data_IF_908617286653
#
_entry.id   IF_908617286653
#
_cell.length_a   1.000
_cell.length_b   1.000
_cell.length_c   1.000
_cell.angle_alpha   90.00
_cell.angle_beta   90.00
_cell.angle_gamma   90.00
#
_symmetry.space_group_name_H-M   'P 1'
#
loop_
_entity.id
_entity.type
_entity.pdbx_description
1 polymer ?
#
# COMPACT_ATOMS: atom_id res chain seq x y z
N UNK A 1 -8.35 -7.98 -10.90
CA UNK A 1 -9.53 -7.97 -11.80
C UNK A 1 -9.44 -5.82 -11.58
N UNK A 2 -10.00 -5.87 -12.91
CA UNK A 2 -9.23 -4.23 -13.14
C UNK A 2 -10.66 -3.56 -13.30
N UNK A 3 -10.87 -2.24 -12.16
CA UNK A 3 -11.80 -1.37 -11.81
C UNK A 3 -11.81 -0.53 -13.37
N UNK A 4 -10.86 -0.07 -13.67
CA UNK A 4 -10.79 0.85 -15.25
C UNK A 4 -11.69 0.56 -16.53
N UNK A 5 -11.44 -0.94 -16.40
CA UNK A 5 -12.08 -1.47 -17.61
C UNK A 5 -13.16 -2.43 -17.21
N UNK A 6 -13.70 -2.09 -16.17
CA UNK A 6 -15.02 -2.85 -15.97
C UNK A 6 -16.48 -2.91 -16.88
N UNK A 7 -16.30 -2.09 -17.19
CA UNK A 7 -17.26 -1.87 -18.38
C UNK A 7 -17.00 -2.81 -19.89
N UNK A 8 -16.38 -3.38 -19.73
CA UNK A 8 -15.79 -4.42 -21.08
C UNK A 8 -16.51 -5.93 -20.35
N UNK A 9 -16.74 -6.02 -19.10
CA UNK A 9 -16.84 -7.36 -18.39
C UNK A 9 -18.68 -7.67 -19.40
N UNK A 10 -19.00 -6.43 -19.35
CA UNK A 10 -20.88 -6.82 -20.38
C UNK A 10 -20.44 -6.72 -21.59
N UNK A 11 -19.30 -6.30 -22.38
CA UNK A 11 -19.30 -6.59 -23.94
C UNK A 11 -18.03 -7.62 -24.69
N UNK A 12 -17.45 -8.26 -23.73
CA UNK A 12 -16.20 -8.54 -24.37
C UNK A 12 -15.17 -9.24 -22.71
N UNK A 13 -15.99 -10.65 -22.74
CA UNK A 13 -14.69 -10.97 -21.37
C UNK A 13 -13.13 -11.13 -21.61
N UNK A 14 -13.18 -11.67 -22.95
CA UNK A 14 -11.38 -11.95 -23.27
C UNK A 14 -10.98 -10.12 -23.23
N UNK A 15 -11.74 -9.83 -23.85
CA UNK A 15 -11.23 -8.41 -23.94
C UNK A 15 -10.92 -7.46 -22.92
N UNK A 16 -11.75 -7.63 -21.88
CA UNK A 16 -11.82 -7.19 -20.76
C UNK A 16 -10.09 -7.83 -19.52
N UNK A 17 -10.43 -9.11 -20.04
CA UNK A 17 -9.36 -10.23 -19.51
C UNK A 17 -7.65 -9.76 -19.59
N UNK A 18 -7.47 -9.27 -21.28
CA UNK A 18 -6.22 -8.79 -21.79
C UNK A 18 -6.17 -7.42 -21.05
N UNK A 19 -6.75 -6.70 -21.34
CA UNK A 19 -6.88 -5.06 -20.49
C UNK A 19 -6.25 -5.10 -19.54
N UNK A 20 -7.05 -5.85 -18.27
CA UNK A 20 -6.90 -6.21 -16.54
C UNK A 20 -5.70 -6.29 -16.83
N UNK A 21 -5.03 -8.08 -17.62
CA UNK A 21 -3.83 -8.10 -17.28
C UNK A 21 -2.66 -7.52 -18.01
N UNK A 22 -3.13 -6.69 -19.20
CA UNK A 22 -1.83 -4.99 -19.06
C UNK A 22 -2.05 -4.20 -17.87
N UNK A 23 -2.57 -3.91 -17.37
CA UNK A 23 -3.20 -2.94 -15.99
C UNK A 23 -2.25 -3.43 -14.97
N UNK A 24 -2.49 -4.39 -14.47
CA UNK A 24 -1.99 -5.02 -12.98
C UNK A 24 -0.38 -4.47 -12.68
N UNK A 25 0.04 -4.61 -14.70
CA UNK A 25 1.91 -4.64 -14.27
C UNK A 25 2.31 -3.41 -14.44
N UNK A 26 1.33 -2.54 -14.99
CA UNK A 26 1.47 -0.88 -15.54
C UNK A 26 2.51 -0.37 -14.60
N UNK A 27 2.50 -0.79 -13.11
CA UNK A 27 3.08 -0.12 -12.01
C UNK A 27 4.39 -1.15 -10.99
N UNK A 28 4.57 -2.03 -11.88
CA UNK A 28 5.18 -2.93 -11.16
C UNK A 28 6.52 -3.87 -12.19
N UNK A 29 6.04 -3.84 -13.57
CA UNK A 29 6.39 -4.04 -14.60
C UNK A 29 6.04 -3.96 -16.06
N UNK A 30 6.22 -2.48 -16.34
CA UNK A 30 5.86 -1.55 -17.10
C UNK A 30 6.22 -2.29 -18.89
N UNK A 31 7.16 -2.59 -18.88
CA UNK A 31 7.93 -3.51 -20.33
C UNK A 31 7.02 -4.79 -20.25
N UNK A 32 6.19 -5.34 -19.51
CA UNK A 32 5.29 -6.43 -19.47
C UNK A 32 3.78 -6.06 -20.06
N UNK A 33 3.08 -4.92 -19.03
CA UNK A 33 2.32 -4.11 -19.21
C UNK A 33 2.35 -3.41 -20.91
N UNK A 34 3.30 -2.97 -21.19
CA UNK A 34 3.11 -2.55 -22.60
C UNK A 34 3.13 -3.60 -24.12
N UNK A 35 3.55 -4.43 -23.51
CA UNK A 35 3.81 -5.83 -24.76
C UNK A 35 2.08 -6.30 -24.45
N UNK A 36 1.69 -6.47 -23.57
CA UNK A 36 0.23 -6.58 -23.36
C UNK A 36 -0.89 -5.73 -23.62
N UNK A 37 -0.54 -4.58 -23.55
CA UNK A 37 -1.46 -3.75 -24.03
C UNK A 37 -1.76 -3.34 -25.70
N UNK A 38 -0.48 -3.71 -26.25
CA UNK A 38 -0.44 -3.86 -27.74
C UNK A 38 -1.08 -5.46 -28.18
N UNK A 39 -1.11 -6.42 -27.40
CA UNK A 39 -1.78 -7.66 -27.74
C UNK A 39 -3.32 -7.42 -27.29
N UNK A 40 -3.83 -6.49 -26.25
CA UNK A 40 -5.18 -6.48 -26.24
C UNK A 40 -5.75 -5.37 -27.96
N UNK A 41 -4.69 -4.47 -27.74
CA UNK A 41 -4.88 -3.43 -29.12
C UNK A 41 -5.19 -4.94 -30.45
N UNK A 42 -4.74 -5.56 -30.86
CA UNK A 42 -4.55 -6.39 -31.66
C UNK A 42 -5.72 -7.36 -31.25
N UNK A 43 -6.19 -7.87 -30.45
CA UNK A 43 -7.02 -8.44 -30.17
C UNK A 43 -8.90 -7.53 -30.34
N UNK A 44 -8.44 -6.34 -30.02
CA UNK A 44 -9.67 -5.48 -30.44
C UNK A 44 -10.00 -5.07 -31.50
N UNK A 45 -9.15 -4.93 -32.56
CA UNK A 45 -9.13 -4.33 -34.20
C UNK A 45 -9.62 -5.56 -34.78
N UNK A 46 -8.88 -7.17 -34.43
CA UNK A 46 -9.40 -8.55 -34.81
C UNK A 46 -10.86 -8.82 -34.66
N UNK A 47 -11.31 -8.42 -33.08
CA UNK A 47 -12.71 -9.20 -32.64
C UNK A 47 -13.79 -7.98 -32.94
N UNK A 48 -13.42 -6.98 -32.52
CA UNK A 48 -14.38 -5.98 -31.88
C UNK A 48 -14.70 -5.42 -33.53
N UNK A 49 -13.59 -4.78 -34.31
CA UNK A 49 -14.33 -3.89 -35.35
C UNK A 49 -14.41 -4.96 -36.68
N UNK A 50 -14.38 -5.99 -36.23
CA UNK A 50 -14.96 -7.08 -37.12
C UNK A 50 -14.33 -7.54 -38.53
N UNK A 51 -12.88 -7.80 -38.59
CA UNK A 51 -12.16 -7.51 -39.53
C UNK A 51 -12.23 -9.18 -39.94
N UNK A 52 -12.75 -10.10 -39.23
CA UNK A 52 -12.60 -11.66 -39.87
C UNK A 52 -13.54 -11.24 -41.56
N UNK A 53 -14.31 -10.09 -41.28
CA UNK A 53 -15.60 -10.42 -42.62
C UNK A 53 -14.92 -9.80 -43.65
N UNK A 54 -13.73 -8.96 -43.55
CA UNK A 54 -12.90 -8.12 -44.17
C UNK A 54 -11.90 -8.90 -45.42
N UNK A 55 -11.88 -8.96 -46.79
CA UNK A 55 -10.34 -9.69 -47.20
C UNK A 55 -9.52 -8.67 -47.36
N UNK A 56 -8.24 -9.24 -47.32
CA UNK A 56 -7.14 -8.39 -47.14
C UNK A 56 -6.34 -8.95 -48.59
N UNK A 57 -5.76 -7.88 -49.61
CA UNK A 57 -4.83 -8.19 -50.45
C UNK A 57 -3.86 -8.94 -50.45
N UNK A 58 -3.17 -9.77 -51.02
CA UNK A 58 -1.67 -10.24 -50.61
C UNK A 58 -0.61 -8.95 -50.39
N UNK A 59 -1.01 -8.00 -50.98
CA UNK A 59 0.15 -6.64 -50.47
C UNK A 59 0.25 -6.44 -49.04
N UNK A 60 -1.11 -6.09 -48.28
CA UNK A 60 -1.34 -6.22 -46.64
C UNK A 60 -1.55 -7.19 -46.14
N UNK A 61 -1.79 -8.57 -46.95
CA UNK A 61 -1.19 -9.47 -45.96
C UNK A 61 -0.33 -10.91 -46.25
N UNK A 62 1.14 -10.74 -46.96
CA UNK A 62 1.60 -11.32 -47.94
C UNK A 62 1.75 -12.78 -47.03
N UNK A 63 1.89 -13.12 -46.25
CA UNK A 63 2.22 -14.13 -45.74
C UNK A 63 0.85 -15.06 -45.07
N UNK A 64 -0.36 -14.40 -45.81
CA UNK A 64 -1.47 -15.21 -45.83
C UNK A 64 -1.85 -16.33 -44.46
N UNK A 65 -1.77 -15.09 -43.35
CA UNK A 65 -1.94 -15.78 -41.64
C UNK A 65 -3.69 -15.54 -42.27
N UNK A 66 -3.89 -15.96 -40.56
CA UNK A 66 -5.43 -15.47 -39.95
C UNK A 66 -5.73 -13.43 -40.54
N UNK A 67 -4.70 -12.96 -39.87
CA UNK A 67 -5.16 -11.20 -39.95
C UNK A 67 -3.73 -10.76 -40.44
N UNK A 68 -3.75 -9.52 -41.26
CA UNK A 68 -2.08 -8.94 -41.32
C UNK A 68 -1.55 -8.53 -40.11
N UNK A 69 -0.78 -7.62 -40.38
CA UNK A 69 0.12 -6.88 -39.43
C UNK A 69 -0.71 -5.94 -38.68
N UNK A 70 -0.49 -5.75 -37.55
CA UNK A 70 -1.58 -4.43 -36.51
C UNK A 70 -0.97 -3.29 -37.18
N UNK A 71 -0.21 -3.34 -37.85
CA UNK A 71 -0.17 -1.91 -38.91
C UNK A 71 -0.91 -1.80 -39.90
N UNK A 72 -0.88 -2.93 -40.40
CA UNK A 72 -2.61 -2.98 -41.45
C UNK A 72 -3.71 -2.93 -41.16
N UNK A 73 -3.85 -3.33 -40.14
CA UNK A 73 -5.06 -3.60 -39.64
C UNK A 73 -6.16 -2.18 -39.23
N UNK A 74 -4.54 -1.08 -38.16
CA UNK A 74 -5.01 -0.02 -37.82
C UNK A 74 -5.07 0.63 -39.15
N UNK A 75 -4.32 0.57 -40.26
CA UNK A 75 -4.62 1.54 -41.21
C UNK A 75 -5.79 1.56 -42.02
N UNK A 76 -6.18 0.07 -42.02
CA UNK A 76 -7.64 -0.92 -42.70
C UNK A 76 -8.82 0.23 -41.83
N UNK A 77 -8.72 0.28 -40.28
CA UNK A 77 -9.88 0.39 -39.79
C UNK A 77 -10.47 2.28 -40.29
N UNK A 78 -8.97 2.77 -39.85
CA UNK A 78 -9.29 4.07 -39.76
C UNK A 78 -9.05 4.76 -40.96
N UNK A 79 -8.12 4.42 -42.58
CA UNK A 79 -8.16 5.00 -43.75
C UNK A 79 -9.55 4.86 -44.48
N UNK A 80 -9.73 3.44 -44.65
CA UNK A 80 -10.72 2.55 -45.47
C UNK A 80 -12.27 2.68 -45.04
N UNK A 81 -12.20 1.93 -43.66
CA UNK A 81 -13.70 1.84 -43.18
C UNK A 81 -13.86 3.12 -42.12
N UNK A 82 -13.14 3.82 -42.14
CA UNK A 82 -13.72 4.85 -41.01
C UNK A 82 -13.97 4.85 -39.88
N UNK A 83 -13.87 3.57 -39.14
CA UNK A 83 -14.32 3.13 -37.88
C UNK A 83 -14.01 4.43 -37.02
N UNK A 84 -12.17 4.27 -37.12
CA UNK A 84 -11.75 5.96 -36.38
C UNK A 84 -11.48 6.82 -37.03
N UNK A 85 -11.02 7.53 -35.98
CA UNK A 85 -10.66 9.16 -35.90
C UNK A 85 -8.96 8.96 -36.51
N UNK A 86 -8.38 10.40 -37.14
CA UNK A 86 -7.25 10.42 -37.29
C UNK A 86 -6.79 10.33 -35.71
N UNK A 87 -6.95 11.20 -34.74
CA UNK A 87 -6.46 11.07 -33.38
C UNK A 87 -6.41 9.63 -32.57
N UNK A 88 -7.29 8.97 -33.09
CA UNK A 88 -7.62 7.49 -32.34
C UNK A 88 -6.67 6.48 -33.27
N UNK A 89 -6.55 6.98 -34.88
CA UNK A 89 -5.20 5.78 -35.74
C UNK A 89 -4.13 6.49 -34.55
N UNK A 90 -4.02 7.40 -34.48
CA UNK A 90 -2.20 8.26 -33.84
C UNK A 90 -2.14 7.44 -32.36
N UNK A 91 -3.08 7.18 -31.58
CA UNK A 91 -3.15 6.53 -30.17
C UNK A 91 -2.92 4.95 -30.85
N UNK A 92 -3.39 4.60 -31.33
CA UNK A 92 -3.25 2.74 -32.15
C UNK A 92 -1.71 2.78 -32.33
N UNK A 93 -1.44 3.92 -33.28
CA UNK A 93 -0.20 3.69 -33.55
C UNK A 93 1.23 3.71 -32.62
N UNK A 94 0.80 4.76 -31.68
CA UNK A 94 1.71 5.02 -30.50
C UNK A 94 1.78 3.61 -29.69
N UNK A 95 0.42 3.11 -29.26
CA UNK A 95 0.35 1.37 -28.40
C UNK A 95 1.38 1.17 -28.98
N UNK A 96 1.02 0.83 -30.52
CA UNK A 96 1.59 -0.64 -31.21
C UNK A 96 3.22 -0.09 -31.29
N UNK A 97 3.79 0.99 -31.76
CA UNK A 97 5.23 1.03 -31.74
C UNK A 97 5.49 0.69 -30.11
N UNK A 98 5.50 1.57 -29.53
CA UNK A 98 5.87 1.45 -27.61
C UNK A 98 5.67 0.01 -27.07
N UNK A 99 5.08 -0.80 -27.44
CA UNK A 99 4.63 -2.56 -27.33
C UNK A 99 5.55 -3.06 -28.40
N UNK A 100 5.74 -2.82 -29.31
CA UNK A 100 7.27 -3.49 -30.24
C UNK A 100 8.57 -3.66 -29.49
N UNK A 101 8.51 -2.03 -29.15
CA UNK A 101 10.27 -1.65 -29.07
C UNK A 101 10.23 -2.33 -27.45
N UNK A 102 9.62 -2.49 -26.87
CA UNK A 102 9.04 -3.39 -25.16
C UNK A 102 9.42 -5.09 -25.36
N UNK A 103 9.12 -5.80 -26.47
CA UNK A 103 9.19 -6.97 -26.99
C UNK A 103 10.52 -7.17 -27.18
N UNK A 104 11.61 -6.01 -27.18
CA UNK A 104 13.19 -6.29 -28.48
C UNK A 104 14.03 -6.47 -26.71
N UNK A 105 13.61 -5.78 -25.61
CA UNK A 105 14.44 -5.54 -24.50
C UNK A 105 15.07 -7.37 -24.13
N UNK A 106 14.33 -7.68 -24.13
CA UNK A 106 14.32 -9.65 -23.54
C UNK A 106 15.59 -10.19 -24.77
N UNK A 107 15.77 -9.81 -25.84
CA UNK A 107 16.46 -10.43 -26.82
C UNK A 107 17.87 -10.07 -27.38
N UNK A 108 18.25 -8.86 -26.48
CA UNK A 108 19.89 -8.55 -27.12
C UNK A 108 20.85 -9.33 -25.79
N UNK A 109 21.55 -10.22 -26.32
CA UNK A 109 22.70 -10.32 -26.26
C UNK A 109 23.49 -9.14 -26.55
N UNK A 110 25.04 -9.51 -25.70
CA UNK A 110 26.21 -8.58 -25.68
C UNK A 110 27.07 -8.04 -26.81
N UNK A 111 26.25 -7.90 -27.83
CA UNK A 111 26.62 -7.16 -29.34
C UNK A 111 26.08 -6.44 -29.88
N UNK A 112 25.40 -5.25 -29.69
CA UNK A 112 25.47 -3.93 -30.70
C UNK A 112 25.47 -2.52 -29.76
N UNK A 113 26.44 -1.63 -29.91
CA UNK A 113 26.55 -0.02 -29.52
C UNK A 113 25.44 0.13 -30.24
N UNK A 114 24.33 0.33 -29.63
CA UNK A 114 23.13 1.15 -29.86
C UNK A 114 22.75 1.80 -29.34
N UNK A 115 23.07 3.26 -28.43
CA UNK A 115 22.04 3.97 -27.41
C UNK A 115 20.69 3.55 -27.93
N UNK A 116 19.84 2.66 -26.89
CA UNK A 116 18.38 2.45 -26.67
C UNK A 116 18.38 3.34 -26.01
N UNK A 117 16.76 4.24 -25.84
CA UNK A 117 16.47 5.01 -24.94
C UNK A 117 15.92 4.20 -23.99
N UNK A 118 16.44 4.42 -22.55
CA UNK A 118 16.20 3.30 -21.70
C UNK A 118 15.49 2.75 -21.05
N UNK A 119 15.70 1.75 -19.79
CA UNK A 119 14.52 0.99 -19.41
C UNK A 119 12.91 1.67 -19.64
N UNK A 120 11.79 1.22 -20.19
CA UNK A 120 10.27 1.66 -20.12
C UNK A 120 10.32 2.45 -18.59
N UNK A 121 9.43 3.67 -18.19
CA UNK A 121 8.98 4.22 -17.32
C UNK A 121 7.86 3.67 -17.21
N UNK A 122 7.40 3.56 -16.05
CA UNK A 122 6.39 3.34 -15.12
C UNK A 122 5.03 4.47 -15.54
N UNK A 123 6.22 5.75 -16.55
CA UNK A 123 5.06 6.46 -16.24
C UNK A 123 4.42 5.78 -17.91
N UNK A 124 5.28 5.71 -19.06
CA UNK A 124 4.57 5.45 -20.14
C UNK A 124 3.85 4.15 -20.18
N UNK A 125 4.42 3.17 -19.33
CA UNK A 125 3.09 2.19 -19.76
C UNK A 125 1.72 2.21 -18.48
N UNK A 126 1.70 3.25 -17.71
CA UNK A 126 0.78 3.72 -17.22
C UNK A 126 -0.50 4.62 -18.61
N UNK A 127 0.49 6.04 -19.34
CA UNK A 127 0.27 6.85 -20.24
C UNK A 127 -0.45 5.00 -21.26
N UNK A 128 0.44 4.43 -21.48
CA UNK A 128 -0.16 3.71 -22.85
C UNK A 128 -1.47 2.55 -22.39
N UNK A 129 -1.65 2.36 -21.16
CA UNK A 129 -2.68 1.76 -20.74
C UNK A 129 -4.22 2.64 -20.38
N UNK A 130 -3.78 3.57 -20.03
CA UNK A 130 -4.70 5.01 -19.83
C UNK A 130 -5.10 5.28 -21.60
N UNK A 131 -4.26 5.02 -22.81
CA UNK A 131 -4.22 5.19 -23.82
C UNK A 131 -5.66 4.43 -24.58
N UNK A 132 -5.15 2.93 -24.48
CA UNK A 132 -5.77 2.23 -24.56
C UNK A 132 -7.41 2.05 -23.77
N UNK A 133 -7.09 2.47 -22.77
CA UNK A 133 -8.72 2.99 -21.67
C UNK A 133 -9.68 3.60 -22.63
N UNK A 134 -9.29 5.53 -22.89
CA UNK A 134 -9.97 6.00 -23.39
C UNK A 134 -10.53 5.83 -25.07
N UNK A 135 -9.37 4.65 -25.45
CA UNK A 135 -9.79 4.31 -27.33
C UNK A 135 -10.92 3.22 -27.19
N UNK A 136 -10.98 2.47 -26.15
CA UNK A 136 -12.19 2.05 -25.80
C UNK A 136 -13.44 2.36 -25.53
N UNK A 137 -13.12 3.46 -24.39
CA UNK A 137 -14.38 3.94 -24.41
C UNK A 137 -15.19 5.17 -25.14
N UNK A 138 -14.17 5.51 -26.03
CA UNK A 138 -14.93 6.42 -27.56
C UNK A 138 -15.63 5.37 -28.35
N UNK A 139 -14.50 4.18 -28.32
CA UNK A 139 -15.76 2.82 -29.46
C UNK A 139 -16.87 2.74 -28.73
N UNK A 140 -16.99 2.19 -27.42
CA UNK A 140 -18.39 2.14 -27.07
C UNK A 140 -19.14 3.13 -26.53
N UNK A 141 -18.76 3.93 -26.56
CA UNK A 141 -19.33 5.68 -25.99
C UNK A 141 -21.24 5.40 -26.53
N UNK A 142 -21.63 5.30 -27.14
CA UNK A 142 -22.78 4.88 -27.94
C UNK A 142 -23.76 3.45 -27.44
N UNK A 143 -23.17 2.85 -26.78
CA UNK A 143 -23.80 1.83 -25.84
C UNK A 143 -24.23 1.92 -24.61
N UNK A 144 -23.28 3.18 -23.36
CA UNK A 144 -23.48 3.23 -22.64
C UNK A 144 -23.77 4.88 -22.28
N UNK A 145 -24.57 4.84 -21.42
CA UNK A 145 -24.74 6.52 -20.98
C UNK A 145 -23.54 6.89 -20.42
N UNK A 146 -22.80 6.45 -19.49
CA UNK A 146 -21.80 6.79 -18.59
C UNK A 146 -20.47 5.73 -18.28
N UNK A 147 -19.66 6.46 -18.97
CA UNK A 147 -18.06 5.29 -18.43
C UNK A 147 -17.15 5.97 -17.50
N UNK A 148 -16.89 5.78 -16.59
CA UNK A 148 -15.60 6.80 -15.56
C UNK A 148 -14.84 6.75 -16.98
N UNK A 149 -14.06 7.91 -15.87
CA UNK A 149 -12.63 8.21 -16.64
C UNK A 149 -11.45 7.38 -16.09
N UNK A 150 -10.01 6.83 -16.82
CA UNK A 150 -9.50 6.11 -16.08
C UNK A 150 -8.67 6.98 -15.20
N UNK A 151 -8.69 6.45 -14.02
CA UNK A 151 -8.28 6.41 -12.94
C UNK A 151 -7.24 5.98 -12.49
N UNK A 152 -5.86 6.64 -12.38
CA UNK A 152 -4.65 6.08 -12.10
C UNK A 152 -4.54 5.28 -11.23
N UNK A 153 -4.76 5.88 -9.65
CA UNK A 153 -5.17 5.86 -8.33
C UNK A 153 -5.98 4.21 -8.04
N UNK A 154 -6.79 3.64 -9.17
CA UNK A 154 -7.53 2.47 -9.24
C UNK A 154 -6.54 1.59 -9.96
N UNK A 155 -5.24 1.81 -10.47
CA UNK A 155 -4.64 1.09 -11.38
C UNK A 155 -4.39 -0.64 -10.17
N UNK A 156 -4.61 -2.00 -10.20
CA UNK A 156 -4.56 -2.85 -9.59
C UNK A 156 -2.40 -2.44 -9.50
N UNK A 157 -2.15 -3.25 -7.90
CA UNK A 157 -0.71 -3.34 -8.14
C UNK A 157 -0.34 -4.71 -8.41
N UNK A 158 0.00 -5.96 -9.52
CA UNK A 158 -0.32 -7.08 -9.52
C UNK A 158 -1.23 -7.42 -8.98
N UNK A 159 -1.65 -8.49 -8.12
CA UNK A 159 -3.00 -9.01 -7.81
C UNK A 159 -3.32 -8.19 -6.91
N UNK A 160 -3.13 -7.14 -6.40
CA UNK A 160 -3.95 -6.17 -5.59
C UNK A 160 -4.74 -5.32 -5.83
N UNK A 161 -5.94 -4.93 -5.61
CA UNK A 161 -7.12 -4.64 -6.33
C UNK A 161 -7.18 -3.11 -5.44
N UNK A 162 -6.91 -1.95 -5.60
CA UNK A 162 -7.59 -0.97 -4.56
C UNK A 162 -8.51 -1.27 -4.30
N UNK A 163 -9.32 -0.61 -3.37
CA UNK A 163 -10.67 -0.52 -2.97
C UNK A 163 -10.69 1.47 -2.77
N UNK A 164 -9.89 1.99 -2.01
CA UNK A 164 -9.79 3.24 -1.66
C UNK A 164 -8.28 4.11 -1.70
N UNK A 165 -8.41 5.11 -1.64
CA UNK A 165 -7.40 5.98 -1.78
C UNK A 165 -7.59 6.05 -0.05
N UNK A 166 -6.69 6.31 1.00
CA UNK A 166 -6.44 6.89 2.26
C UNK A 166 -5.42 7.70 2.80
N UNK A 167 -5.88 8.91 2.77
CA UNK A 167 -5.44 10.10 3.19
C UNK A 167 -3.88 9.84 3.86
N UNK A 168 -2.74 10.21 3.32
CA UNK A 168 -1.16 10.51 4.40
C UNK A 168 -1.02 11.50 5.00
N UNK A 169 -0.57 10.76 6.13
CA UNK A 169 -0.49 11.85 7.28
C UNK A 169 0.77 12.91 6.75
N UNK A 170 0.74 14.11 7.43
CA UNK A 170 2.18 14.70 6.91
C UNK A 170 3.62 14.12 6.89
N UNK A 171 3.42 13.65 8.01
CA UNK A 171 4.76 12.65 8.34
C UNK A 171 5.35 11.54 7.97
N UNK A 172 4.22 10.91 7.14
CA UNK A 172 4.50 9.67 6.18
C UNK A 172 5.20 10.15 5.23
N UNK A 173 6.36 9.27 4.95
CA UNK A 173 6.67 9.42 3.74
C UNK A 173 6.66 9.40 2.25
N UNK A 174 5.53 8.37 2.49
CA UNK A 174 4.26 7.85 1.02
C UNK A 174 4.09 8.89 0.38
N UNK A 175 4.10 8.86 -1.16
CA UNK A 175 3.13 9.59 -1.65
C UNK A 175 1.75 9.11 -1.85
N UNK A 176 1.21 7.90 -1.88
CA UNK A 176 0.06 7.26 -1.77
C UNK A 176 -0.13 6.17 -1.61
N UNK A 177 -1.09 6.31 -0.37
CA UNK A 177 -1.78 4.94 0.69
C UNK A 177 -2.85 4.46 0.36
N UNK A 178 -3.04 3.44 -0.31
CA UNK A 178 -4.29 2.61 -0.62
C UNK A 178 -4.64 1.70 0.25
N UNK A 179 -5.81 1.19 0.74
CA UNK A 179 -6.61 0.19 1.06
C UNK A 179 -6.65 -0.51 -0.31
N UNK A 180 -6.27 -2.30 -0.32
CA UNK A 180 -6.52 -2.85 -1.32
C UNK A 180 -6.77 -4.24 -0.66
N UNK A 181 -7.28 -5.26 -2.05
CA UNK A 181 -7.88 -6.96 -1.49
C UNK A 181 -7.48 -7.83 -2.48
N UNK A 182 -6.80 -8.63 -2.34
CA UNK A 182 -6.63 -9.71 -3.34
C UNK A 182 -7.91 -10.84 -3.18
N UNK A 183 -8.44 -10.99 -4.00
CA UNK A 183 -9.45 -11.94 -3.95
C UNK A 183 -8.47 -13.15 -4.39
N UNK A 184 -8.71 -14.41 -3.11
CA UNK A 184 -8.26 -15.82 -4.07
C UNK A 184 -9.49 -16.51 -5.09
N UNK A 185 -9.36 -17.11 -6.27
CA UNK A 185 -10.01 -17.22 -7.31
C UNK A 185 -10.71 -18.67 -7.32
N UNK A 186 -9.53 -19.50 -6.13
CA UNK A 186 -10.75 -21.00 -6.19
C UNK A 186 -11.52 -20.79 -4.62
N UNK A 187 -11.19 -19.55 -3.67
CA UNK A 187 -12.42 -20.24 -3.09
C UNK A 187 -12.76 -18.54 -2.49
N UNK A 188 -12.86 -17.42 -3.64
CA UNK A 188 -13.99 -16.29 -3.36
C UNK A 188 -13.24 -15.63 -1.78
N UNK A 189 -12.21 -16.41 -1.08
CA UNK A 189 -12.06 -15.72 -0.18
C UNK A 189 -10.94 -14.05 -0.08
N UNK A 190 -11.44 -13.02 0.64
CA UNK A 190 -11.01 -12.07 0.11
C UNK A 190 -9.83 -11.45 1.30
N UNK A 191 -8.40 -10.87 0.55
CA UNK A 191 -7.50 -10.37 1.93
C UNK A 191 -6.93 -9.28 1.30
N UNK A 192 -6.93 -8.54 3.25
CA UNK A 192 -7.00 -6.92 2.50
C UNK A 192 -5.55 -6.70 3.00
N UNK A 193 -5.02 -5.05 2.36
CA UNK A 193 -3.76 -4.76 2.25
C UNK A 193 -4.02 -3.56 2.27
N UNK A 194 -2.34 -2.91 3.11
CA UNK A 194 -2.46 -1.28 2.84
C UNK A 194 -1.45 -1.53 2.13
N UNK A 195 -0.78 -0.67 1.19
CA UNK A 195 -0.11 -0.43 -0.04
C UNK A 195 0.18 1.36 0.33
N UNK A 196 1.80 1.24 0.93
CA UNK A 196 2.12 2.65 0.65
C UNK A 196 3.14 2.51 -0.71
N UNK A 197 2.70 3.37 -1.66
CA UNK A 197 3.83 3.61 -3.14
C UNK A 197 5.01 4.71 -2.91
N UNK A 198 5.93 4.91 -2.83
CA UNK A 198 7.12 5.89 -3.15
C UNK A 198 7.65 5.67 -4.60
N UNK A 199 7.94 7.12 -4.86
CA UNK A 199 8.69 7.49 -5.71
C UNK A 199 10.37 6.95 -5.36
N UNK A 200 10.97 7.43 -6.55
CA UNK A 200 12.44 6.85 -6.78
C UNK A 200 12.91 8.25 -6.54
N UNK A 201 12.49 9.80 -6.21
CA UNK A 201 12.46 11.15 -6.25
C UNK A 201 12.52 11.04 -4.75
N UNK A 202 11.55 10.63 -4.02
CA UNK A 202 11.59 10.59 -2.91
C UNK A 202 12.30 9.53 -1.80
N UNK A 203 12.79 8.38 -2.63
CA UNK A 203 13.69 7.63 -2.01
C UNK A 203 15.03 8.81 -2.00
N UNK A 204 15.16 9.27 -3.26
CA UNK A 204 16.47 9.88 -3.05
C UNK A 204 16.95 10.95 -2.02
N UNK A 205 15.44 12.06 -1.70
CA UNK A 205 15.92 12.66 -0.20
C UNK A 205 15.93 11.85 0.53
N UNK A 206 15.38 10.90 1.14
CA UNK A 206 15.21 10.69 2.35
C UNK A 206 15.21 8.76 2.59
N UNK A 207 15.67 8.45 1.92
CA UNK A 207 16.50 6.67 1.43
C UNK A 207 16.27 6.32 2.93
N UNK A 208 17.15 6.76 4.07
CA UNK A 208 16.85 6.37 4.97
C UNK A 208 15.70 5.75 6.13
N UNK A 209 14.60 7.02 6.03
CA UNK A 209 13.34 6.63 6.49
C UNK A 209 11.82 5.68 5.59
N UNK A 210 12.44 5.79 4.10
CA UNK A 210 11.75 5.62 3.89
C UNK A 210 11.96 3.68 3.39
N UNK A 211 13.19 3.30 3.47
CA UNK A 211 13.42 2.04 3.31
C UNK A 211 13.55 1.38 4.80
N UNK A 212 13.02 2.30 6.23
CA UNK A 212 12.99 2.07 7.57
C UNK A 212 12.10 0.94 7.94
N UNK A 213 10.83 1.50 7.10
CA UNK A 213 9.44 0.56 7.77
C UNK A 213 9.56 -0.09 6.84
N UNK A 214 10.31 -0.56 5.60
CA UNK A 214 10.33 -1.92 4.61
C UNK A 214 11.25 -2.93 4.99
N UNK A 215 12.51 -2.67 5.78
CA UNK A 215 13.18 -3.36 6.42
C UNK A 215 13.00 -3.64 7.74
N UNK A 216 12.05 -2.96 8.66
CA UNK A 216 11.02 -3.35 9.85
C UNK A 216 10.33 -4.66 9.70
N UNK A 217 9.43 -4.20 8.59
CA UNK A 217 8.34 -4.89 8.31
C UNK A 217 8.95 -6.52 7.51
N UNK A 218 10.31 -6.02 6.81
CA UNK A 218 10.67 -7.42 6.14
C UNK A 218 11.40 -8.34 7.61
N UNK A 219 12.36 -7.42 8.41
CA UNK A 219 12.42 -8.58 9.63
C UNK A 219 11.36 -9.03 10.64
N UNK A 220 10.44 -8.36 11.00
CA UNK A 220 9.08 -9.08 11.48
C UNK A 220 8.57 -10.33 10.47
N UNK A 221 8.36 -10.11 9.77
CA UNK A 221 8.07 -11.58 8.68
C UNK A 221 9.07 -12.67 8.50
N UNK A 222 10.41 -12.63 8.69
CA UNK A 222 11.61 -13.43 9.05
C UNK A 222 11.24 -14.38 10.22
N UNK A 223 11.16 -13.60 11.65
CA UNK A 223 10.42 -13.90 13.15
C UNK A 223 9.15 -14.97 12.73
N UNK A 224 9.74 -16.36 13.32
CA UNK A 224 8.28 -17.17 13.56
C UNK A 224 7.41 -16.57 14.23
N UNK A 225 6.43 -15.20 13.97
CA UNK A 225 5.31 -15.56 15.15
C UNK A 225 4.38 -14.72 14.10
N UNK A 226 3.47 -15.74 13.90
CA UNK A 226 1.64 -15.58 13.81
C UNK A 226 1.61 -14.66 14.58
N UNK A 227 2.17 -13.21 14.95
CA UNK A 227 1.42 -12.45 15.27
C UNK A 227 0.08 -11.86 15.16
N UNK A 228 -0.30 -11.45 16.30
CA UNK A 228 -2.11 -10.96 15.80
C UNK A 228 -1.80 -9.30 16.07
N UNK A 229 -0.78 -8.67 16.82
CA UNK A 229 -1.05 -7.89 17.17
C UNK A 229 0.45 -6.71 16.04
N UNK A 230 0.93 -6.79 15.80
CA UNK A 230 1.82 -6.17 14.76
C UNK A 230 1.44 -6.88 13.49
N UNK A 231 1.38 -5.90 12.10
CA UNK A 231 0.85 -6.04 10.61
C UNK A 231 1.99 -7.24 10.10
N UNK A 232 1.53 -7.73 9.08
CA UNK A 232 1.98 -8.81 8.32
C UNK A 232 2.64 -7.84 7.15
N UNK A 233 4.24 -7.94 7.37
CA UNK A 233 4.92 -7.46 5.61
C UNK A 233 4.09 -8.41 4.09
N UNK A 234 3.74 -7.93 3.02
CA UNK A 234 3.87 -8.47 1.91
C UNK A 234 4.99 -8.16 1.36
N UNK A 235 5.76 -8.52 0.62
CA UNK A 235 6.49 -8.09 -0.35
C UNK A 235 6.13 -7.96 -1.66
N UNK A 236 6.00 -6.67 -2.49
CA UNK A 236 5.92 -6.67 -3.92
C UNK A 236 6.82 -6.72 -5.03
N UNK A 237 6.96 -7.20 -6.00
CA UNK A 237 7.65 -7.79 -7.29
C UNK A 237 7.61 -6.83 -7.72
N UNK A 238 9.16 -5.95 -7.78
CA UNK A 238 8.80 -4.81 -9.11
C UNK A 238 10.20 -5.09 -10.25
N UNK A 239 10.24 -4.57 -11.15
CA UNK A 239 11.22 -4.15 -12.51
C UNK A 239 12.44 -4.19 -11.21
N UNK A 240 13.68 -4.12 -11.73
CA UNK A 240 14.95 -3.84 -11.11
C UNK A 240 14.91 -1.81 -11.29
N UNK A 241 14.41 -1.48 -12.52
CA UNK A 241 14.53 -0.49 -12.55
C UNK A 241 13.33 0.45 -12.49
N UNK A 242 12.10 -0.12 -11.89
CA UNK A 242 10.75 0.68 -11.69
C UNK A 242 11.23 1.75 -10.57
N UNK A 243 10.44 2.68 -11.03
CA UNK A 243 10.35 4.38 -11.06
C UNK A 243 9.63 4.22 -9.24
N UNK A 244 9.10 3.13 -9.29
CA UNK A 244 8.52 3.05 -8.14
C UNK A 244 8.31 1.66 -7.22
N UNK A 245 8.61 2.12 -5.79
CA UNK A 245 8.82 1.28 -4.77
C UNK A 245 7.52 1.17 -3.85
N UNK A 246 7.22 -0.11 -3.35
CA UNK A 246 5.91 -0.28 -2.69
C UNK A 246 6.68 -0.98 -1.21
N UNK A 247 5.75 -0.47 -0.14
CA UNK A 247 5.42 -1.35 1.43
C UNK A 247 4.43 -1.95 1.16
N UNK A 248 3.82 -3.13 1.68
CA UNK A 248 2.57 -3.45 2.01
C UNK A 248 2.88 -4.97 3.54
N UNK A 249 1.35 -4.08 3.64
CA UNK A 249 1.11 -5.01 5.20
C UNK A 249 -0.33 -5.36 4.90
N UNK A 250 -0.79 -6.94 5.96
CA UNK A 250 -1.75 -7.25 5.52
C UNK A 250 -2.59 -6.48 6.70
N UNK A 251 -3.95 -6.21 6.77
CA UNK A 251 -4.95 -5.91 7.51
C UNK A 251 -5.93 -6.46 7.55
N UNK A 252 -6.83 -6.46 8.34
CA UNK A 252 -8.16 -7.40 8.51
C UNK A 252 -9.16 -6.16 7.63
N UNK A 253 -10.24 -7.45 7.73
CA UNK A 253 -11.30 -6.49 6.71
C UNK A 253 -11.76 -5.34 6.49
N UNK A 254 -12.13 -5.35 7.95
CA UNK A 254 -12.77 -3.88 8.81
C UNK A 254 -12.04 -2.96 9.03
N UNK A 255 -10.46 -3.29 9.12
CA UNK A 255 -9.90 -2.46 10.12
C UNK A 255 -9.96 -0.97 9.79
N UNK A 256 -9.86 -0.20 10.57
CA UNK A 256 -9.96 1.13 10.97
C UNK A 256 -9.25 1.57 11.79
N UNK A 257 -8.23 2.49 11.37
CA UNK A 257 -7.07 3.31 12.42
C UNK A 257 -7.81 3.79 13.73
N UNK A 258 -7.07 3.69 14.74
CA UNK A 258 -7.63 3.98 15.53
C UNK A 258 -8.16 5.68 16.06
N UNK A 259 -7.67 6.22 15.33
CA UNK A 259 -7.98 7.57 15.52
C UNK A 259 -9.33 8.43 14.79
N UNK A 260 -9.59 7.09 14.25
CA UNK A 260 -11.11 7.41 13.59
C UNK A 260 -11.86 5.99 13.61
N UNK A 261 -11.88 5.18 14.91
CA UNK A 261 -12.27 3.99 15.48
C UNK A 261 -13.71 4.74 16.46
N UNK A 262 -14.74 4.49 16.27
CA UNK A 262 -15.63 5.06 17.33
C UNK A 262 -15.47 4.71 18.84
N UNK A 263 -14.59 5.42 19.17
CA UNK A 263 -14.44 4.82 20.72
C UNK A 263 -15.76 4.93 21.30
N UNK A 264 -16.42 6.22 20.97
CA UNK A 264 -17.80 6.10 21.88
C UNK A 264 -18.63 5.08 21.86
N UNK A 265 -18.63 4.09 20.86
CA UNK A 265 -19.65 2.80 21.32
C UNK A 265 -18.72 1.52 22.05
N UNK A 266 -17.75 1.38 22.56
CA UNK A 266 -16.64 0.88 23.60
C UNK A 266 -17.11 0.98 24.66
N UNK A 267 -17.39 -0.40 24.97
CA UNK A 267 -17.61 -0.22 26.77
C UNK A 267 -16.18 -0.56 27.25
N UNK A 268 -15.80 0.00 28.86
CA UNK A 268 -14.50 -0.19 29.43
C UNK A 268 -13.86 -1.66 28.79
N UNK A 269 -14.71 -2.83 29.10
CA UNK A 269 -13.89 -4.24 29.22
C UNK A 269 -13.56 -4.07 27.11
N UNK A 270 -14.19 -3.62 26.35
CA UNK A 270 -13.65 -3.79 25.34
C UNK A 270 -12.33 -2.60 24.64
N UNK A 271 -12.24 -1.52 25.45
CA UNK A 271 -11.37 -0.76 25.75
C UNK A 271 -10.31 -1.34 26.05
N UNK A 272 -9.99 -2.26 27.23
CA UNK A 272 -8.80 -2.61 27.82
C UNK A 272 -8.60 -3.33 26.61
N UNK A 273 -9.44 -4.60 26.32
CA UNK A 273 -8.89 -5.92 25.26
C UNK A 273 -8.35 -5.16 24.10
N UNK A 274 -8.29 -4.36 23.65
CA UNK A 274 -7.68 -3.42 22.41
C UNK A 274 -6.55 -2.81 23.32
N UNK A 275 -6.27 -2.15 24.55
CA UNK A 275 -5.06 -2.18 25.33
C UNK A 275 -4.06 -2.80 25.49
N UNK A 276 -4.67 -4.12 25.95
CA UNK A 276 -3.96 -5.51 26.19
C UNK A 276 -3.02 -6.12 24.56
N UNK A 277 -3.81 -5.72 23.55
CA UNK A 277 -3.53 -6.73 22.24
C UNK A 277 -2.45 -5.16 22.06
N UNK A 278 -2.52 -3.94 22.19
CA UNK A 278 -1.42 -3.02 21.49
C UNK A 278 -0.39 -3.44 22.75
N UNK A 279 -0.70 -3.59 23.81
CA UNK A 279 0.94 -3.92 25.04
C UNK A 279 1.33 -5.20 24.09
N UNK A 280 0.69 -6.14 23.92
CA UNK A 280 1.33 -7.64 23.57
C UNK A 280 2.20 -7.19 22.39
N UNK A 281 1.77 -6.61 21.44
CA UNK A 281 2.23 -5.95 20.20
C UNK A 281 3.97 -5.47 20.50
N UNK A 282 3.58 -4.82 21.60
CA UNK A 282 4.85 -3.61 22.11
C UNK A 282 5.74 -4.77 22.71
N UNK A 283 5.25 -5.69 23.90
CA UNK A 283 5.71 -6.89 23.80
C UNK A 283 6.85 -7.42 23.15
N UNK A 284 6.05 -7.77 21.93
CA UNK A 284 6.13 -9.06 20.81
C UNK A 284 7.77 -8.06 20.27
N UNK A 285 7.29 -6.35 19.96
CA UNK A 285 8.38 -5.75 19.79
C UNK A 285 9.40 -5.95 20.04
N UNK A 286 9.44 -5.10 20.89
CA UNK A 286 10.94 -5.24 22.31
C UNK A 286 11.52 -6.63 22.62
N UNK A 287 10.81 -8.20 22.47
CA UNK A 287 11.30 -8.88 23.15
C UNK A 287 12.02 -9.78 21.97
N UNK A 288 11.75 -9.43 20.56
CA UNK A 288 12.02 -10.13 19.15
C UNK A 288 13.64 -10.58 19.62
N UNK A 289 14.07 -10.97 18.51
CA UNK A 289 15.64 -11.52 18.14
C UNK A 289 16.22 -10.62 17.65
N UNK A 290 15.97 -9.88 17.27
CA UNK A 290 16.28 -8.20 17.31
C UNK A 290 15.30 -7.21 17.72
N UNK A 291 15.51 -6.65 18.66
CA UNK A 291 14.72 -5.76 19.72
C UNK A 291 14.49 -4.45 18.74
N UNK A 292 12.77 -4.53 18.48
CA UNK A 292 12.47 -3.25 17.48
C UNK A 292 11.75 -2.26 18.28
N UNK A 293 11.92 -1.20 18.65
CA UNK A 293 11.65 0.49 19.15
C UNK A 293 10.83 0.92 18.03
N UNK A 294 9.65 1.27 18.60
CA UNK A 294 8.75 1.57 17.48
C UNK A 294 8.89 2.81 17.44
N UNK A 295 8.70 3.85 18.40
CA UNK A 295 9.18 5.50 18.47
C UNK A 295 8.10 6.19 17.56
N UNK A 296 6.88 5.62 16.88
CA UNK A 296 5.84 6.27 16.56
C UNK A 296 3.98 5.58 16.86
N UNK A 297 4.19 5.57 17.94
CA UNK A 297 3.27 5.12 18.76
C UNK A 297 2.16 5.64 18.74
N UNK A 298 1.03 5.34 18.17
CA UNK A 298 -0.21 7.01 18.33
C UNK A 298 -1.51 6.21 17.94
N UNK A 299 -2.38 6.64 17.46
CA UNK A 299 -3.83 6.18 17.25
C UNK A 299 -3.55 6.07 15.19
N UNK A 300 -2.91 6.61 15.29
CA UNK A 300 -2.81 6.20 13.44
C UNK A 300 -2.05 5.40 13.18
N UNK A 301 -1.03 5.03 14.15
CA UNK A 301 0.02 3.78 13.93
C UNK A 301 -0.97 2.72 14.14
N UNK A 302 -2.17 2.14 14.60
CA UNK A 302 -2.58 0.81 15.09
C UNK A 302 -4.02 0.70 14.32
N UNK A 303 -4.11 0.33 13.82
CA UNK A 303 -5.42 -0.90 13.14
C UNK A 303 -6.41 -1.20 13.78
N UNK A 304 -7.34 -1.64 13.99
CA UNK A 304 -8.61 -2.40 14.86
C UNK A 304 -9.34 -3.20 13.74
N UNK A 305 -9.22 -4.15 13.55
CA UNK A 305 -10.49 -4.92 12.94
C UNK A 305 -11.29 -5.37 13.55
N UNK A 306 -12.33 -6.03 13.02
CA UNK A 306 -14.16 -6.24 13.38
C UNK A 306 -13.82 -7.40 14.67
N UNK A 307 -13.03 -7.88 14.94
CA UNK A 307 -12.17 -8.92 16.10
C UNK A 307 -11.88 -7.87 17.47
N UNK A 308 -12.06 -6.73 17.48
CA UNK A 308 -11.34 -5.65 18.29
C UNK A 308 -9.56 -6.16 18.38
N UNK A 309 -8.96 -6.72 17.27
CA UNK A 309 -7.64 -7.20 17.22
C UNK A 309 -7.16 -6.09 16.75
N UNK A 310 -5.89 -5.25 17.91
CA UNK A 310 -5.26 -4.21 17.01
C UNK A 310 -4.35 -4.73 16.64
N UNK A 311 -3.95 -4.29 15.17
CA UNK A 311 -2.31 -4.77 14.79
C UNK A 311 -1.81 -3.05 14.37
N UNK A 312 -0.14 -3.46 15.08
CA UNK A 312 0.39 -1.93 15.24
C UNK A 312 1.24 -1.87 13.21
N UNK A 313 1.55 -0.83 13.14
CA UNK A 313 1.87 -0.38 11.83
C UNK A 313 2.64 1.26 12.00
N UNK A 314 3.29 1.31 10.75
CA UNK A 314 4.07 2.55 10.68
C UNK A 314 5.25 2.34 10.92
N UNK A 315 6.33 1.87 10.95
CA UNK A 315 7.68 1.43 11.50
C UNK A 315 8.90 2.22 11.09
N UNK A 316 8.29 3.49 9.99
CA UNK A 316 9.49 4.62 9.53
C UNK A 316 9.97 4.97 10.71
N UNK A 317 9.78 5.29 11.99
CA UNK A 317 10.52 5.72 12.96
C UNK A 317 11.41 4.65 13.70
N UNK A 318 10.72 3.39 13.16
CA UNK A 318 11.49 2.06 14.33
C UNK A 318 13.04 2.40 14.28
N UNK A 319 13.55 2.04 15.54
CA UNK A 319 15.05 1.27 15.82
C UNK A 319 15.26 -0.21 16.14
N UNK A 320 16.01 -0.64 14.99
CA UNK A 320 16.21 -1.85 15.43
C UNK A 320 17.33 -2.22 15.91
N UNK A 321 17.71 -2.60 17.36
CA UNK A 321 19.03 -2.64 18.48
C UNK A 321 19.95 -3.55 16.84
N UNK A 322 20.86 -2.93 17.34
CA UNK A 322 22.76 -3.45 16.76
C UNK A 322 22.24 -3.40 15.29
N UNK A 323 21.20 -2.65 14.19
CA UNK A 323 21.33 -2.23 12.73
C UNK A 323 22.34 -1.82 12.21
N UNK A 324 23.30 -2.05 11.00
CA UNK A 324 24.08 -1.33 10.50
C UNK A 324 23.11 0.21 9.67
N UNK A 325 21.62 0.06 10.38
CA UNK A 325 21.30 1.27 9.28
C UNK A 325 21.24 2.28 10.08
N UNK A 326 21.45 2.95 9.30
CA UNK A 326 21.22 4.56 10.03
C UNK A 326 20.02 4.96 10.88
N UNK A 327 20.80 5.82 12.02
CA UNK A 327 19.37 6.15 12.72
C UNK A 327 18.45 7.24 12.35
N UNK A 328 17.12 7.32 12.29
CA UNK A 328 16.33 8.59 11.73
C UNK A 328 15.59 9.46 13.21
N UNK A 329 16.77 9.54 14.26
CA UNK A 329 16.60 10.12 15.50
C UNK A 329 16.12 11.15 15.38
N UNK A 330 16.52 12.29 14.68
CA UNK A 330 16.32 13.79 14.20
C UNK A 330 14.68 13.84 14.10
N UNK A 331 14.64 13.05 13.13
CA UNK A 331 13.25 13.20 12.84
C UNK A 331 12.21 12.60 14.03
N UNK A 332 12.71 11.36 14.33
CA UNK A 332 12.42 11.35 16.64
C UNK A 332 11.75 12.27 17.06
N UNK A 333 12.77 13.48 17.28
CA UNK A 333 13.19 14.66 17.67
C UNK A 333 12.36 15.45 17.52
N UNK A 334 12.27 15.96 16.30
CA UNK A 334 11.67 16.88 15.81
C UNK A 334 10.11 16.57 15.25
N UNK A 335 9.54 15.56 15.93
CA UNK A 335 7.94 15.36 15.86
C UNK A 335 7.51 15.65 16.95
N UNK A 336 6.53 16.75 16.73
CA UNK A 336 5.81 17.37 17.62
C UNK A 336 4.39 16.45 17.83
N UNK A 337 4.18 15.57 18.39
CA UNK A 337 3.18 15.00 19.06
C UNK A 337 3.00 14.80 20.67
N UNK A 338 1.61 15.21 21.05
CA UNK A 338 1.59 14.52 22.51
C UNK A 338 1.51 12.93 22.46
N UNK A 339 1.98 12.15 21.56
CA UNK A 339 2.19 10.16 21.91
C UNK A 339 3.96 10.79 21.90
N UNK A 340 4.77 11.95 21.57
CA UNK A 340 6.12 11.60 21.85
C UNK A 340 6.52 11.97 22.81
N UNK A 341 7.76 11.16 23.53
CA UNK A 341 7.65 11.16 25.08
C UNK A 341 8.45 12.46 24.87
N UNK A 342 8.92 13.04 26.21
CA UNK A 342 9.33 14.35 26.22
C UNK A 342 11.08 13.77 26.53
N UNK A 343 11.43 14.22 25.49
CA UNK A 343 13.09 14.36 25.36
C UNK A 343 13.95 15.37 26.49
N UNK A 344 14.59 14.89 27.54
CA UNK A 344 14.98 15.67 28.41
C UNK A 344 16.50 15.63 28.10
N UNK A 345 17.03 16.35 27.87
CA UNK A 345 18.81 16.56 27.39
C UNK A 345 19.81 15.98 28.44
N UNK A 346 19.82 14.09 28.72
CA UNK A 346 20.48 13.53 29.03
C UNK A 346 21.50 12.70 27.92
N UNK A 347 23.07 12.83 28.64
CA UNK A 347 23.77 12.03 27.87
C UNK A 347 23.59 10.60 27.90
N UNK A 348 22.77 10.33 28.08
CA UNK A 348 21.99 8.75 27.73
C UNK A 348 21.18 8.41 26.78
N UNK A 349 21.06 9.31 26.17
CA UNK A 349 19.85 9.25 24.77
C UNK A 349 19.90 7.75 24.01
N UNK A 350 20.93 7.51 24.08
CA UNK A 350 20.64 5.75 23.89
C UNK A 350 20.76 4.89 24.13
N UNK A 351 20.30 4.93 25.46
CA UNK A 351 20.66 3.38 26.26
C UNK A 351 18.92 3.43 26.54
N UNK A 352 17.57 4.11 26.72
CA UNK A 352 16.18 3.41 26.96
C UNK A 352 15.06 4.25 26.21
N UNK A 353 15.43 3.82 24.66
CA UNK A 353 14.68 3.71 23.98
C UNK A 353 13.28 3.04 23.77
N UNK A 354 13.31 2.17 24.27
CA UNK A 354 11.53 1.64 24.90
C UNK A 354 11.28 2.05 25.83
N UNK A 355 11.29 2.91 26.77
CA UNK A 355 10.58 3.94 27.45
C UNK A 355 9.58 4.94 26.82
N UNK A 356 10.15 4.99 25.28
CA UNK A 356 9.53 6.14 24.59
C UNK A 356 7.96 5.57 23.95
N UNK A 357 8.05 4.16 23.60
CA UNK A 357 6.87 3.47 23.30
C UNK A 357 5.70 2.81 24.84
N UNK A 358 6.40 3.35 25.67
CA UNK A 358 5.80 2.99 27.30
C UNK A 358 4.98 4.32 27.38
N UNK A 359 5.65 5.58 27.32
CA UNK A 359 4.80 6.34 27.05
C UNK A 359 3.96 7.05 26.53
N UNK A 360 4.23 6.69 25.39
CA UNK A 360 3.09 6.49 23.95
C UNK A 360 1.85 5.34 24.63
N UNK A 361 2.02 4.29 24.77
CA UNK A 361 1.25 3.57 25.01
C UNK A 361 0.53 4.19 26.18
N UNK A 362 1.12 4.81 27.28
CA UNK A 362 0.35 5.40 28.48
C UNK A 362 -0.94 7.12 27.89
N UNK A 363 -0.33 7.95 26.83
CA UNK A 363 -0.99 8.55 26.11
C UNK A 363 -2.36 7.68 25.62
N UNK A 364 -1.79 6.73 24.97
CA UNK A 364 -2.82 6.21 24.35
C UNK A 364 -3.88 5.52 24.90
N UNK A 365 -3.58 5.27 26.42
CA UNK A 365 -4.50 4.74 27.26
C UNK A 365 -5.49 6.18 27.79
N UNK A 366 -4.60 7.29 27.91
CA UNK A 366 -5.46 8.34 28.42
C UNK A 366 -6.24 8.69 26.87
N UNK A 367 -6.13 8.54 25.59
CA UNK A 367 -6.75 8.55 24.72
C UNK A 367 -7.99 7.84 24.64
N UNK A 368 -8.15 6.55 24.87
CA UNK A 368 -8.93 4.96 25.08
C UNK A 368 -9.72 5.44 25.52
N UNK A 369 -9.60 6.44 27.40
CA UNK A 369 -10.46 6.85 27.77
C UNK A 369 -11.14 8.47 28.43
N UNK A 370 -10.96 9.17 26.47
CA UNK A 370 -11.31 10.10 25.93
C UNK A 370 -10.70 11.62 27.00
N UNK A 371 -9.81 10.91 27.77
CA UNK A 371 -8.69 12.00 28.38
C UNK A 371 -8.13 13.03 27.54
N UNK A 372 -7.64 13.94 27.75
CA UNK A 372 -6.42 15.05 27.33
C UNK A 372 -5.37 14.25 27.25
N UNK A 373 -4.86 14.07 25.92
CA UNK A 373 -3.52 13.55 25.58
C UNK A 373 -2.49 14.10 25.47
N UNK A 374 -2.35 15.46 26.15
CA UNK A 374 -0.78 16.34 26.33
C UNK A 374 -0.45 15.65 28.05
N UNK A 375 -0.31 14.46 27.85
CA UNK A 375 0.07 13.99 29.33
C UNK A 375 -0.18 14.16 30.49
N UNK A 376 -1.27 14.68 30.81
CA UNK A 376 -2.05 15.44 32.49
C UNK A 376 -3.34 14.40 32.57
N UNK A 377 -2.24 13.47 33.35
CA UNK A 377 -3.28 12.62 34.12
C UNK A 377 -4.84 12.75 34.82
N UNK A 378 -6.10 12.83 34.77
CA UNK A 378 -7.03 12.91 35.33
C UNK A 378 -7.30 11.96 36.18
N UNK A 379 -7.00 11.45 37.39
CA UNK A 379 -7.59 10.37 37.77
C UNK A 379 -8.74 10.65 38.10
N UNK A 380 -9.63 11.31 38.08
CA UNK A 380 -10.98 11.36 38.73
C UNK A 380 -12.17 10.58 37.63
N UNK A 381 -11.75 11.11 36.65
CA UNK A 381 -12.16 10.53 35.20
C UNK A 381 -12.10 8.76 35.04
N UNK A 382 -10.48 8.61 35.28
CA UNK A 382 -10.43 7.06 35.14
C UNK A 382 -11.11 6.13 36.72
N UNK A 383 -11.54 6.55 37.22
CA UNK A 383 -12.25 6.17 38.55
C UNK A 383 -13.76 6.33 38.21
N UNK A 384 -14.21 7.58 37.58
CA UNK A 384 -15.71 7.37 37.48
C UNK A 384 -15.78 6.29 36.45
N UNK A 385 -14.81 6.34 35.12
CA UNK A 385 -15.05 4.98 34.40
C UNK A 385 -14.83 3.61 35.32
N UNK A 386 -14.83 3.32 36.22
CA UNK A 386 -14.19 2.07 37.32
C UNK A 386 -12.81 1.47 37.05
N UNK A 387 -11.85 2.12 36.67
CA UNK A 387 -10.51 2.00 36.47
C UNK A 387 -10.17 1.80 38.35
N UNK A 388 -9.28 1.01 38.67
CA UNK A 388 -8.74 0.73 39.89
C UNK A 388 -7.68 2.01 40.05
N UNK A 389 -7.29 2.21 41.04
CA UNK A 389 -6.03 2.71 41.52
C UNK A 389 -4.94 2.12 41.17
N UNK A 390 -4.41 1.07 41.63
CA UNK A 390 -3.45 0.69 41.15
C UNK A 390 -2.78 0.42 39.21
N UNK A 391 -3.72 0.37 38.60
CA UNK A 391 -3.98 1.03 37.22
C UNK A 391 -3.78 2.05 36.85
N UNK A 392 -4.37 3.18 37.56
CA UNK A 392 -3.84 4.39 37.62
C UNK A 392 -2.64 5.01 37.83
N UNK A 393 -1.90 4.70 38.50
CA UNK A 393 -0.71 4.39 39.39
C UNK A 393 0.22 3.89 38.30
N UNK A 394 0.27 2.74 37.72
CA UNK A 394 1.04 2.22 36.67
C UNK A 394 0.76 2.95 35.58
N UNK A 395 -0.37 3.68 34.82
CA UNK A 395 -0.32 5.02 33.72
C UNK A 395 0.29 6.22 34.25
N UNK A 396 0.26 6.51 35.43
CA UNK A 396 1.12 7.70 35.91
C UNK A 396 2.33 7.28 35.49
N UNK A 397 3.01 6.00 35.92
CA UNK A 397 4.75 5.93 35.80
C UNK A 397 4.85 5.99 34.76
N UNK A 398 4.37 5.35 33.54
CA UNK A 398 4.17 5.14 32.50
C UNK A 398 4.41 6.75 31.68
N UNK A 399 3.76 7.74 31.89
CA UNK A 399 3.68 8.95 31.72
C UNK A 399 4.56 9.77 32.18
N UNK A 400 5.85 9.39 33.26
CA UNK A 400 7.21 10.07 33.65
C UNK A 400 7.50 10.88 32.70
N UNK A 401 8.32 12.18 32.63
CA UNK A 401 9.02 12.83 32.11
C UNK A 401 10.52 12.15 32.03
N UNK A 402 10.70 11.56 33.15
CA UNK A 402 12.23 10.72 32.98
C UNK A 402 12.15 9.43 32.98
N UNK A 403 12.76 9.18 31.43
CA UNK A 403 12.55 7.79 30.91
C UNK A 403 13.28 6.50 31.61
N UNK A 404 13.91 6.71 32.61
CA UNK A 404 14.27 5.94 33.63
C UNK A 404 13.17 5.71 34.44
N UNK A 405 12.35 6.16 34.90
CA UNK A 405 10.78 5.80 35.74
C UNK A 405 9.94 5.57 35.30
N UNK A 406 9.97 5.43 34.08
CA UNK A 406 8.70 4.28 33.30
C UNK A 406 9.04 3.18 33.37
N UNK A 407 8.08 1.89 33.50
CA UNK A 407 8.11 1.17 33.73
C UNK A 407 8.49 -0.03 32.08
N UNK A 408 9.10 -1.06 32.25
CA UNK A 408 9.27 -1.76 31.18
C UNK A 408 7.92 -2.39 30.73
N UNK A 409 7.73 -2.80 29.91
CA UNK A 409 6.34 -3.22 29.27
C UNK A 409 5.56 -4.74 29.76
N UNK A 410 6.91 -5.84 30.36
CA UNK A 410 6.45 -6.84 30.81
C UNK A 410 6.15 -6.74 32.63
N UNK A 411 6.38 -4.77 33.01
CA UNK A 411 5.80 -5.11 34.31
C UNK A 411 4.09 -3.80 33.98
N UNK A 412 4.19 -3.03 32.99
CA UNK A 412 2.85 -2.91 33.04
C UNK A 412 1.68 -3.82 32.13
N UNK A 413 1.87 -4.63 31.76
CA UNK A 413 0.78 -5.82 31.65
C UNK A 413 0.16 -6.79 32.14
N UNK A 414 0.87 -6.80 33.54
CA UNK A 414 0.15 -7.37 35.03
C UNK A 414 -1.36 -6.50 35.26
N UNK A 415 -0.92 -5.39 35.24
CA UNK A 415 -2.03 -4.38 35.14
C UNK A 415 -3.14 -4.24 34.75
N UNK A 416 -3.00 -4.09 32.96
CA UNK A 416 -4.19 -3.91 31.88
C UNK A 416 -4.69 -5.45 32.18
N UNK A 417 -4.09 -6.28 32.33
CA UNK A 417 -4.56 -8.33 32.50
C UNK A 417 -5.62 -7.57 33.72
N UNK A 418 -5.27 -7.50 34.84
CA UNK A 418 -5.76 -7.30 36.31
C UNK A 418 -7.22 -6.58 35.85
N UNK A 419 -6.75 -5.65 35.03
CA UNK A 419 -8.28 -4.41 35.24
C UNK A 419 -8.79 -4.89 33.58
N UNK A 420 -8.60 -5.55 33.00
CA UNK A 420 -9.17 -6.21 32.12
C UNK A 420 -10.70 -7.47 32.56
N UNK A 421 -9.93 -8.56 33.48
CA UNK A 421 -10.66 -9.01 34.30
C UNK A 421 -11.25 -8.66 35.06
N UNK A 422 -11.48 -7.25 36.25
CA UNK A 422 -12.26 -6.76 37.13
C UNK A 422 -13.52 -6.48 35.84
N UNK A 423 -13.59 -6.52 34.82
CA UNK A 423 -14.31 -6.08 33.72
C UNK A 423 -15.53 -7.08 32.54
N UNK A 424 -14.25 -8.55 33.08
CA UNK A 424 -15.04 -9.40 31.89
C UNK A 424 -16.05 -9.79 32.65
#
# INVERSE_FOLDING_TARGET
MSINFQFLLTENEELYNKCSYAEQFSKTFPNNSMLETRRALEFFLQRECRLRNIQFTLEENPYKSAYPSIYQMIKKTADELQIFTPVQKKAMNKIRRLGNDSAHVEYKGEDRDVELDGPVSTGQAIAQIKAMHELLRQFFAAKYKEMPPFDENLIPIDSMIPETVIPAEQDEACQLKLRCKIVNEETSNEMYYMVRQYTRAQLEQDKTFILRDMYTLEKLSQGSLASQNVVKYIRVNVQKQNELLFTCFEINRDAVSLDHYPLGQLSVKERLQIIEGIANGIEELHTNSTPIIHRFLCPSSIYIGANRKPQICNFEYSKLENSLHGTVQDKVIGRKSPYTAPILSNENMDKNWPSADIYSLGVIILYMFGLPVQGELNPDKLIKSGISKPFIESIHDMLSDVAAERPAIHEVKPFIQQEAARHA
#
